data_IF_564321897846
#
_entry.id   IF_564321897846
#
_cell.length_a   1.000
_cell.length_b   1.000
_cell.length_c   1.000
_cell.angle_alpha   90.00
_cell.angle_beta   90.00
_cell.angle_gamma   90.00
#
_symmetry.space_group_name_H-M   'P 1'
#
loop_
_entity.id
_entity.type
_entity.pdbx_description
1 polymer ?
#
# COMPACT_ATOMS: atom_id res chain seq x y z
N UNK A 1 15.46 -29.26 2.81
CA UNK A 1 15.51 -28.68 1.64
C UNK A 1 16.80 -28.57 0.98
N UNK A 2 17.50 -29.22 -0.07
CA UNK A 2 18.85 -29.08 -1.06
C UNK A 2 19.10 -27.27 -1.64
N UNK A 3 19.71 -26.65 -0.91
CA UNK A 3 20.23 -25.68 -1.91
C UNK A 3 19.33 -23.99 -1.55
N UNK A 4 18.18 -24.56 -2.21
CA UNK A 4 16.58 -23.72 -2.37
C UNK A 4 15.35 -24.41 -1.90
N UNK A 5 14.66 -23.56 -1.24
CA UNK A 5 12.65 -24.20 -1.21
C UNK A 5 12.49 -24.34 -2.10
N UNK A 6 11.56 -25.49 -1.95
CA UNK A 6 10.62 -25.34 -3.49
C UNK A 6 9.87 -24.92 -3.15
N UNK A 7 8.92 -24.19 -4.42
CA UNK A 7 7.84 -23.52 -4.34
C UNK A 7 6.46 -24.51 -3.93
N UNK A 8 6.97 -25.59 -3.95
CA UNK A 8 5.44 -26.23 -3.21
C UNK A 8 5.50 -26.23 -1.63
N UNK A 9 6.66 -25.27 -1.25
CA UNK A 9 6.83 -25.43 0.25
C UNK A 9 5.94 -24.16 0.63
N UNK A 10 5.46 -23.34 -0.24
CA UNK A 10 4.80 -21.96 0.00
C UNK A 10 3.03 -22.31 0.16
N UNK A 11 2.31 -23.14 -0.55
CA UNK A 11 1.31 -23.54 -0.64
C UNK A 11 0.75 -24.28 0.75
N UNK A 12 -0.40 -23.16 0.67
CA UNK A 12 -1.32 -23.39 2.23
C UNK A 12 -1.74 -24.88 2.12
N UNK A 13 -2.05 -25.58 1.00
CA UNK A 13 -2.55 -26.98 0.98
C UNK A 13 -1.64 -28.01 1.47
N UNK A 14 -0.17 -27.89 1.20
CA UNK A 14 1.28 -28.49 0.93
C UNK A 14 1.39 -28.41 3.01
N UNK A 15 0.90 -27.56 4.03
CA UNK A 15 1.39 -27.37 5.26
C UNK A 15 1.46 -28.30 5.89
N UNK A 16 0.39 -29.48 5.89
CA UNK A 16 0.23 -31.11 6.75
C UNK A 16 1.44 -31.69 6.46
N UNK A 17 2.22 -31.62 4.89
CA UNK A 17 3.32 -32.78 4.19
C UNK A 17 4.55 -31.90 4.76
N UNK A 18 4.84 -30.75 4.40
CA UNK A 18 6.05 -29.82 4.73
C UNK A 18 6.19 -29.97 6.00
N UNK A 19 5.62 -29.38 6.71
CA UNK A 19 5.80 -29.35 8.41
C UNK A 19 7.25 -28.00 7.98
N UNK A 20 7.83 -28.21 9.53
CA UNK A 20 8.96 -27.57 9.23
C UNK A 20 10.36 -28.06 8.40
N UNK A 21 10.53 -26.93 8.02
CA UNK A 21 11.73 -27.66 6.81
C UNK A 21 13.06 -26.65 7.10
N UNK A 22 14.16 -26.98 6.51
CA UNK A 22 15.56 -26.16 6.59
C UNK A 22 16.18 -26.24 5.57
N UNK A 23 16.59 -25.16 5.17
CA UNK A 23 17.98 -25.37 3.66
C UNK A 23 18.88 -25.93 3.84
N UNK A 24 19.46 -26.49 3.07
CA UNK A 24 20.89 -27.67 3.45
C UNK A 24 21.74 -27.03 2.10
N UNK A 25 23.16 -26.82 2.19
CA UNK A 25 23.51 -26.26 1.07
C UNK A 25 24.77 -27.46 0.52
N UNK A 26 24.40 -27.99 -0.88
CA UNK A 26 25.04 -28.75 -1.41
C UNK A 26 26.64 -28.54 -2.03
N UNK A 27 27.28 -26.93 -1.47
CA UNK A 27 28.28 -26.73 -2.10
C UNK A 27 28.39 -25.61 -3.60
N UNK A 28 26.92 -25.94 -4.08
CA UNK A 28 26.71 -24.20 -5.25
C UNK A 28 27.08 -23.34 -4.72
N UNK A 29 28.61 -22.95 -5.95
CA UNK A 29 28.70 -21.26 -5.76
C UNK A 29 27.82 -20.27 -5.58
N UNK A 30 27.80 -19.36 -4.66
CA UNK A 30 27.08 -18.12 -4.63
C UNK A 30 26.67 -17.80 -6.03
N UNK A 31 27.75 -17.61 -7.16
CA UNK A 31 27.43 -17.02 -8.45
C UNK A 31 27.04 -17.88 -9.58
N UNK A 32 27.26 -19.63 -9.32
CA UNK A 32 25.94 -20.32 -10.13
C UNK A 32 24.69 -20.10 -9.75
N UNK A 33 24.25 -19.86 -8.24
CA UNK A 33 22.80 -19.72 -8.12
C UNK A 33 22.43 -18.42 -8.30
N UNK A 34 23.23 -17.25 -8.55
CA UNK A 34 22.40 -16.29 -9.04
C UNK A 34 22.46 -16.19 -10.81
N UNK A 35 23.15 -16.96 -11.69
CA UNK A 35 22.96 -16.91 -12.53
C UNK A 35 21.99 -18.19 -13.15
N UNK A 36 20.82 -18.57 -12.33
CA UNK A 36 20.42 -19.43 -12.78
C UNK A 36 18.73 -18.48 -12.92
N UNK A 37 18.40 -18.88 -14.06
CA UNK A 37 17.18 -17.94 -14.56
C UNK A 37 15.82 -18.29 -13.66
N UNK A 38 15.36 -17.85 -12.82
CA UNK A 38 14.22 -18.30 -12.10
C UNK A 38 13.15 -16.85 -12.10
N UNK A 39 11.95 -17.59 -12.42
CA UNK A 39 10.65 -16.75 -12.18
C UNK A 39 10.18 -16.61 -10.53
N UNK A 40 10.98 -17.07 -9.39
CA UNK A 40 10.06 -16.66 -7.70
C UNK A 40 11.65 -16.53 -7.16
N UNK A 41 11.67 -16.15 -6.17
CA UNK A 41 12.97 -15.75 -5.23
C UNK A 41 12.09 -15.58 -4.12
N UNK A 42 12.52 -16.42 -3.00
CA UNK A 42 12.62 -16.44 -1.78
C UNK A 42 13.17 -15.33 -0.96
N UNK A 43 12.03 -14.26 -0.46
CA UNK A 43 12.30 -12.96 0.33
C UNK A 43 12.77 -13.31 1.89
N UNK A 44 13.94 -12.71 1.94
CA UNK A 44 14.60 -13.15 3.74
C UNK A 44 14.77 -11.61 4.09
N UNK A 45 15.00 -11.32 5.66
CA UNK A 45 15.11 -10.19 6.20
C UNK A 45 16.18 -10.08 6.05
N UNK A 46 17.58 -9.70 5.59
CA UNK A 46 18.94 -9.60 5.03
C UNK A 46 18.57 -8.32 3.53
N UNK A 47 17.78 -9.59 2.87
CA UNK A 47 17.17 -9.14 1.02
C UNK A 47 16.46 -7.67 1.74
N UNK A 48 15.08 -7.69 2.27
CA UNK A 48 14.61 -7.04 2.69
C UNK A 48 15.18 -5.51 3.29
N UNK A 49 16.02 -6.06 4.27
CA UNK A 49 16.73 -4.75 5.18
C UNK A 49 17.85 -4.05 3.95
N UNK A 50 18.43 -4.78 2.98
CA UNK A 50 18.89 -3.88 1.82
C UNK A 50 18.03 -2.87 0.46
N UNK A 51 16.94 -3.28 0.88
CA UNK A 51 15.65 -2.87 -0.45
C UNK A 51 15.40 -1.51 0.53
N UNK A 52 15.48 -1.53 1.71
CA UNK A 52 14.56 -0.21 2.58
C UNK A 52 15.45 1.23 1.83
N UNK A 53 15.16 2.07 1.47
CA UNK A 53 15.37 3.28 1.13
C UNK A 53 16.37 3.91 2.74
N UNK A 54 17.51 3.88 2.29
CA UNK A 54 18.51 4.80 3.35
C UNK A 54 18.51 6.04 3.30
N UNK A 55 17.89 6.44 4.55
CA UNK A 55 18.03 8.24 5.31
C UNK A 55 18.87 8.29 5.27
N UNK A 56 19.25 9.93 4.57
CA UNK A 56 20.38 10.34 5.03
C UNK A 56 20.60 10.73 5.84
N UNK A 57 21.50 11.55 7.31
CA UNK A 57 21.41 11.90 8.10
C UNK A 57 21.18 13.44 8.18
N UNK A 58 21.28 14.14 6.99
CA UNK A 58 20.63 15.45 7.16
C UNK A 58 19.85 15.70 5.45
N UNK A 59 18.80 15.08 5.73
CA UNK A 59 17.58 14.90 5.05
C UNK A 59 16.58 16.12 5.04
N UNK A 60 16.98 17.25 5.61
CA UNK A 60 16.05 18.09 5.73
C UNK A 60 15.54 18.84 4.38
N UNK A 61 16.51 18.67 3.40
CA UNK A 61 16.02 19.24 2.08
C UNK A 61 15.49 17.92 0.83
N UNK A 62 15.20 16.89 1.47
CA UNK A 62 14.24 16.04 1.14
C UNK A 62 12.81 16.35 0.64
N UNK A 63 12.65 16.21 -0.54
CA UNK A 63 10.74 16.20 -0.51
C UNK A 63 9.89 15.45 0.36
N UNK A 64 9.39 16.17 1.19
CA UNK A 64 8.32 15.52 2.05
C UNK A 64 7.44 14.33 1.01
N UNK A 65 7.27 13.44 0.56
CA UNK A 65 6.48 12.50 0.16
C UNK A 65 5.01 12.81 0.63
N UNK A 66 4.08 12.81 0.24
CA UNK A 66 2.61 13.11 1.22
C UNK A 66 1.81 12.29 0.18
N UNK A 67 1.15 11.64 1.22
CA UNK A 67 0.22 10.19 0.91
C UNK A 67 -1.35 10.78 1.55
N UNK A 68 -2.27 10.58 0.90
CA UNK A 68 -3.41 10.57 0.69
C UNK A 68 -4.82 9.56 1.01
N UNK A 69 -5.44 9.40 2.12
CA UNK A 69 -6.35 7.99 2.66
C UNK A 69 -7.67 8.64 2.66
N UNK A 70 -8.11 8.21 1.55
CA UNK A 70 -9.49 8.28 1.44
C UNK A 70 -10.59 7.33 2.06
N UNK A 71 -11.52 8.42 2.82
CA UNK A 71 -12.26 7.21 3.75
C UNK A 71 -13.98 8.04 3.87
N UNK A 72 -14.89 7.36 2.85
CA UNK A 72 -16.14 8.41 2.68
C UNK A 72 -17.27 7.86 3.81
N UNK A 73 -17.26 5.95 3.88
CA UNK A 73 -18.48 5.55 4.76
C UNK A 73 -17.86 5.63 6.23
N UNK A 74 -18.64 6.13 7.12
CA UNK A 74 -18.80 6.06 8.49
C UNK A 74 -18.70 4.54 9.03
N UNK A 75 -17.74 4.57 9.99
CA UNK A 75 -17.51 3.55 10.95
C UNK A 75 -16.44 2.29 10.49
N UNK A 76 -15.54 3.44 9.40
CA UNK A 76 -14.46 2.92 8.67
C UNK A 76 -13.03 3.36 8.76
N UNK A 77 -13.36 4.46 10.01
CA UNK A 77 -12.07 5.17 10.73
C UNK A 77 -10.68 4.35 11.05
N UNK A 78 -11.36 3.39 12.20
CA UNK A 78 -10.64 2.71 12.42
C UNK A 78 -9.24 1.78 12.05
N UNK A 79 -9.82 1.40 10.82
CA UNK A 79 -9.02 1.40 9.00
C UNK A 79 -8.44 1.97 8.92
N UNK A 80 -8.61 3.25 8.59
CA UNK A 80 -7.96 4.41 8.64
C UNK A 80 -6.57 4.79 9.01
N UNK A 81 -7.11 4.60 10.52
CA UNK A 81 -6.10 5.08 11.81
C UNK A 81 -5.23 3.51 11.94
N UNK A 82 -5.38 2.88 11.45
CA UNK A 82 -4.46 1.20 11.40
C UNK A 82 -3.22 1.85 10.71
N UNK A 83 -3.67 1.87 8.83
CA UNK A 83 -2.79 1.80 8.17
C UNK A 83 -2.06 3.57 8.59
N UNK A 84 -2.67 4.24 8.91
CA UNK A 84 -2.12 5.63 9.15
C UNK A 84 -0.64 5.57 9.81
N UNK A 85 -1.02 4.83 11.30
CA UNK A 85 -0.17 4.06 12.16
C UNK A 85 0.80 3.36 11.26
N UNK A 86 0.78 2.55 10.70
CA UNK A 86 1.49 1.55 9.85
C UNK A 86 2.28 2.31 8.84
N UNK A 87 1.85 3.25 7.99
CA UNK A 87 2.49 4.25 7.21
C UNK A 87 3.60 4.91 7.82
N UNK A 88 3.57 5.91 8.84
CA UNK A 88 3.89 6.81 10.04
C UNK A 88 5.41 5.60 10.01
N UNK A 89 5.07 4.76 11.38
CA UNK A 89 5.98 3.58 10.97
C UNK A 89 6.93 3.00 9.97
N UNK A 90 6.41 2.68 9.39
CA UNK A 90 6.90 2.34 7.96
C UNK A 90 8.19 4.22 7.50
N UNK A 91 7.84 5.17 7.92
CA UNK A 91 8.88 6.34 7.29
C UNK A 91 7.55 7.44 6.97
N UNK A 92 6.59 7.12 6.27
CA UNK A 92 5.77 8.19 5.79
C UNK A 92 6.06 9.69 6.81
N UNK A 93 6.66 10.72 5.17
CA UNK A 93 6.85 11.93 6.02
C UNK A 93 5.70 12.68 6.43
N UNK A 94 4.51 12.42 5.38
CA UNK A 94 3.45 13.40 5.76
C UNK A 94 2.16 12.49 5.20
N UNK A 95 1.02 12.49 5.97
CA UNK A 95 -0.06 11.55 5.57
C UNK A 95 -1.28 12.57 5.87
N UNK A 96 -2.07 12.69 5.31
CA UNK A 96 -3.15 13.07 4.82
C UNK A 96 -4.67 12.50 4.91
N UNK A 97 -5.80 12.32 5.84
CA UNK A 97 -6.85 11.35 5.68
C UNK A 97 -8.61 12.48 5.76
N UNK A 98 -8.91 12.11 4.07
CA UNK A 98 -10.35 12.58 3.80
C UNK A 98 -11.20 11.29 5.03
N UNK A 99 -11.77 12.14 5.59
CA UNK A 99 -13.14 11.23 6.58
C UNK A 99 -14.19 12.15 6.75
N UNK A 100 -15.39 11.31 7.28
CA UNK A 100 -16.61 11.83 7.43
C UNK A 100 -16.13 12.93 8.75
N UNK A 101 -17.32 14.24 8.80
CA UNK A 101 -16.77 15.05 9.51
C UNK A 101 -17.25 15.03 10.94
N UNK A 102 -17.96 14.06 10.90
CA UNK A 102 -18.48 13.37 13.06
C UNK A 102 -17.35 12.50 13.19
N UNK A 103 -16.41 11.98 12.57
CA UNK A 103 -15.63 11.01 12.86
C UNK A 103 -13.91 11.12 12.80
N UNK A 104 -13.56 12.49 12.40
CA UNK A 104 -12.70 13.81 12.04
C UNK A 104 -12.46 14.02 13.27
N UNK A 105 -12.96 14.34 14.69
CA UNK A 105 -12.36 14.84 15.69
C UNK A 105 -11.47 13.13 16.65
N UNK A 106 -12.32 12.15 16.57
CA UNK A 106 -11.91 10.95 17.09
C UNK A 106 -10.49 10.59 16.26
N UNK A 107 -10.11 10.83 14.64
CA UNK A 107 -9.04 10.83 14.29
C UNK A 107 -7.51 11.77 14.54
N UNK A 108 -8.02 12.91 15.05
CA UNK A 108 -7.53 14.05 15.60
C UNK A 108 -6.99 14.26 16.80
N UNK A 109 -7.75 13.09 17.17
CA UNK A 109 -7.44 13.11 19.21
C UNK A 109 -6.49 11.48 19.16
N UNK A 110 -6.80 10.67 17.96
CA UNK A 110 -5.85 9.58 18.67
C UNK A 110 -4.67 9.19 17.77
N UNK A 111 -4.51 9.97 16.67
CA UNK A 111 -3.11 10.15 15.68
C UNK A 111 -3.15 11.69 15.43
N UNK A 112 -2.42 12.52 16.72
CA UNK A 112 -2.67 14.19 15.64
C UNK A 112 -1.23 14.56 15.10
N UNK A 113 -0.95 13.32 14.51
CA UNK A 113 0.67 13.79 13.45
C UNK A 113 0.04 13.59 12.17
N UNK A 114 -1.60 13.01 11.80
CA UNK A 114 -2.26 12.90 10.66
C UNK A 114 -3.17 14.12 10.69
N UNK A 115 -2.67 14.45 9.15
CA UNK A 115 -3.44 15.69 8.68
C UNK A 115 -4.78 15.28 8.33
N UNK A 116 -6.42 15.76 9.15
CA UNK A 116 -7.80 15.21 9.22
C UNK A 116 -8.24 16.26 8.11
N UNK A 117 -8.92 16.01 7.34
CA UNK A 117 -9.56 16.44 5.91
C UNK A 117 -10.79 15.86 6.51
N UNK A 118 -12.30 16.56 6.14
CA UNK A 118 -13.35 16.78 6.03
C UNK A 118 -14.50 16.49 4.32
N UNK A 119 -15.03 16.19 4.17
CA UNK A 119 -15.85 16.78 2.92
C UNK A 119 -16.28 18.08 2.20
N UNK A 120 -15.89 19.26 3.35
CA UNK A 120 -16.10 20.33 2.88
C UNK A 120 -14.48 20.79 2.38
N UNK A 121 -13.30 20.23 2.21
CA UNK A 121 -12.03 19.85 1.66
C UNK A 121 -12.23 19.25 0.45
N UNK A 122 -12.86 18.20 0.00
CA UNK A 122 -12.80 17.42 -0.60
C UNK A 122 -12.50 18.25 -2.44
N UNK A 123 -13.22 18.87 -2.63
CA UNK A 123 -13.17 19.63 -4.23
C UNK A 123 -11.45 20.23 -4.26
N UNK A 124 -10.76 21.13 -3.26
CA UNK A 124 -9.54 21.46 -2.83
C UNK A 124 -8.39 19.99 -2.78
N UNK A 125 -9.10 19.05 -2.39
CA UNK A 125 -8.06 18.02 -2.25
C UNK A 125 -7.66 17.64 -3.60
N UNK A 126 -8.96 17.21 -4.14
CA UNK A 126 -8.73 16.32 -5.57
C UNK A 126 -8.52 17.41 -6.66
N UNK A 127 -8.53 18.44 -6.60
CA UNK A 127 -8.10 19.88 -7.66
C UNK A 127 -6.45 19.83 -7.49
N UNK A 128 -5.67 19.80 -6.00
CA UNK A 128 -4.94 19.42 -5.70
C UNK A 128 -4.24 18.26 -5.33
N UNK A 129 -4.38 17.21 -5.85
CA UNK A 129 -4.04 15.68 -6.08
C UNK A 129 -2.95 15.43 -6.51
N UNK A 130 -1.97 16.22 -7.49
CA UNK A 130 -1.31 15.85 -7.61
C UNK A 130 0.43 16.54 -6.41
N UNK A 131 -0.04 17.23 -5.60
CA UNK A 131 0.93 17.22 -4.26
C UNK A 131 1.11 15.88 -3.57
N UNK A 132 0.08 14.95 -3.92
CA UNK A 132 0.42 13.53 -3.10
C UNK A 132 1.03 12.49 -4.23
N UNK A 133 2.01 11.72 -3.53
CA UNK A 133 2.86 10.99 -4.23
C UNK A 133 2.02 9.47 -4.59
N UNK A 134 0.89 9.48 -3.51
CA UNK A 134 0.20 8.33 -3.38
C UNK A 134 -1.16 8.60 -2.28
N UNK A 135 -1.89 7.57 -3.15
CA UNK A 135 -3.54 8.15 -2.69
C UNK A 135 -3.67 6.17 -2.73
N UNK A 136 -4.24 6.47 -1.79
CA UNK A 136 -4.68 5.05 -0.79
C UNK A 136 -6.00 4.90 -0.69
N UNK A 137 -6.56 3.74 -1.82
CA UNK A 137 -7.98 3.51 -1.42
C UNK A 137 -8.43 2.04 -1.17
N UNK A 138 -8.94 2.11 0.34
CA UNK A 138 -8.98 0.90 1.11
C UNK A 138 -10.65 0.60 1.72
N UNK A 139 -10.48 -0.01 2.35
CA UNK A 139 -11.96 0.01 2.79
C UNK A 139 -12.54 0.87 3.33
N UNK A 140 -13.84 1.52 2.99
CA UNK A 140 -14.54 2.51 3.64
C UNK A 140 -14.49 3.91 2.83
N UNK A 141 -14.12 3.69 1.76
CA UNK A 141 -13.79 3.95 0.46
C UNK A 141 -15.88 4.30 -0.39
N UNK A 142 -16.05 2.85 0.06
CA UNK A 142 -17.46 2.71 -0.62
C UNK A 142 -17.56 2.16 -1.89
N UNK A 143 -18.42 1.44 -2.34
CA UNK A 143 -18.75 0.32 -3.25
C UNK A 143 -19.47 0.66 -4.81
N UNK A 144 -20.39 1.78 -4.06
CA UNK A 144 -21.64 2.09 -4.86
C UNK A 144 -21.14 3.08 -6.25
N UNK A 145 -22.31 3.46 -7.35
CA UNK A 145 -22.04 3.98 -8.46
C UNK A 145 -21.06 5.53 -8.12
N UNK A 146 -21.35 6.02 -7.22
CA UNK A 146 -20.59 7.16 -6.56
C UNK A 146 -19.28 7.24 -6.23
N UNK A 147 -18.85 6.28 -5.83
CA UNK A 147 -17.21 5.28 -5.24
C UNK A 147 -16.90 5.19 -6.97
N UNK A 148 -17.49 4.85 -7.49
CA UNK A 148 -17.03 3.62 -8.78
C UNK A 148 -16.91 5.49 -9.65
N UNK A 149 -17.02 5.50 -10.04
CA UNK A 149 -16.95 7.20 -10.44
C UNK A 149 -15.98 8.11 -10.09
N UNK A 150 -15.63 8.45 -8.96
CA UNK A 150 -14.92 8.66 -8.24
C UNK A 150 -13.66 7.94 -8.27
N UNK A 151 -13.06 6.72 -8.25
CA UNK A 151 -12.42 6.03 -8.11
C UNK A 151 -11.75 6.22 -9.84
N UNK A 152 -12.62 6.33 -10.66
CA UNK A 152 -12.36 6.44 -12.40
C UNK A 152 -11.85 7.97 -12.47
N UNK A 153 -12.41 8.68 -11.76
CA UNK A 153 -11.82 10.52 -11.86
C UNK A 153 -9.99 10.39 -11.54
N UNK A 154 -10.15 9.53 -10.38
CA UNK A 154 -8.77 9.30 -9.58
C UNK A 154 -8.11 8.69 -10.83
N UNK A 155 -8.23 7.71 -10.93
CA UNK A 155 -7.38 7.14 -12.42
C UNK A 155 -7.44 7.71 -13.87
N UNK A 156 -7.70 9.19 -13.44
CA UNK A 156 -8.04 9.07 -14.69
C UNK A 156 -6.28 9.89 -15.90
N UNK A 157 -6.27 9.63 -16.92
CA UNK A 157 -4.91 9.52 -16.84
C UNK A 157 -3.47 10.91 -16.93
N UNK A 158 -4.68 11.79 -16.51
CA UNK A 158 -3.71 13.33 -16.50
C UNK A 158 -2.30 13.35 -15.84
N UNK A 159 -2.45 12.33 -15.22
CA UNK A 159 -0.71 11.84 -13.93
C UNK A 159 -0.88 10.52 -13.60
N UNK A 160 0.22 9.88 -14.22
CA UNK A 160 1.07 8.63 -13.85
C UNK A 160 0.92 8.44 -12.36
N UNK A 161 0.54 7.77 -11.54
CA UNK A 161 1.20 8.42 -9.46
C UNK A 161 0.30 6.89 -9.33
N UNK A 162 1.51 6.72 -8.51
CA UNK A 162 1.40 5.00 -7.42
C UNK A 162 0.05 5.25 -6.88
N UNK A 163 -0.92 4.55 -7.00
CA UNK A 163 -2.08 3.73 -5.93
C UNK A 163 -1.76 2.68 -4.95
N UNK A 164 -2.43 2.78 -4.16
CA UNK A 164 -2.73 1.77 -3.36
C UNK A 164 -3.84 1.40 -3.32
N UNK A 165 -4.48 0.28 -4.25
CA UNK A 165 -6.04 -0.44 -3.82
C UNK A 165 -5.82 -1.72 -3.37
N UNK A 166 -7.09 -1.68 -2.26
CA UNK A 166 -7.35 -2.58 -1.06
C UNK A 166 -8.84 -2.58 -0.63
N UNK A 167 -9.13 -3.96 -0.94
CA UNK A 167 -10.54 -3.92 -0.29
C UNK A 167 -11.60 -3.61 -1.17
N UNK A 168 -12.35 -2.59 -1.01
CA UNK A 168 -13.50 -1.37 -1.90
C UNK A 168 -12.85 -1.22 -3.16
N UNK A 169 -11.36 -0.65 -3.23
CA UNK A 169 -10.55 -0.52 -4.18
C UNK A 169 -10.80 -1.74 -4.93
N UNK A 170 -10.18 -2.86 -4.51
CA UNK A 170 -10.29 -4.46 -5.55
C UNK A 170 -11.74 -4.20 -5.63
N UNK A 171 -12.44 -4.47 -4.90
CA UNK A 171 -13.49 -4.61 -5.63
C UNK A 171 -14.70 -3.57 -6.28
N UNK A 172 -14.14 -2.37 -6.68
CA UNK A 172 -14.67 -1.38 -7.68
C UNK A 172 -13.97 -2.02 -8.94
N UNK A 173 -12.64 -2.45 -9.02
CA UNK A 173 -11.79 -2.71 -10.01
C UNK A 173 -12.50 -4.12 -10.76
N UNK A 174 -13.12 -4.74 -9.79
CA UNK A 174 -13.32 -6.13 -9.98
C UNK A 174 -14.70 -5.79 -11.19
N UNK A 175 -15.85 -4.66 -10.23
CA UNK A 175 -16.92 -4.34 -11.02
C UNK A 175 -17.31 -3.49 -12.25
N UNK A 176 -16.01 -2.94 -12.58
CA UNK A 176 -15.63 -2.61 -13.77
C UNK A 176 -14.12 -2.61 -14.12
N UNK A 177 -13.67 -4.34 -14.93
CA UNK A 177 -12.37 -4.17 -15.92
C UNK A 177 -12.51 -3.49 -17.22
N UNK A 178 -13.01 -2.26 -17.32
CA UNK A 178 -12.05 -1.35 -18.19
C UNK A 178 -11.60 -0.34 -17.37
N UNK A 179 -11.81 -0.34 -15.74
CA UNK A 179 -10.90 0.38 -14.80
C UNK A 179 -9.44 -0.10 -15.11
N UNK A 180 -9.30 -1.16 -15.25
CA UNK A 180 -7.63 -1.85 -15.64
C UNK A 180 -6.82 -1.34 -16.66
N UNK A 181 -7.41 -0.71 -17.61
CA UNK A 181 -6.54 -0.03 -18.65
C UNK A 181 -6.30 1.46 -18.30
N UNK A 182 -6.67 2.04 -17.15
CA UNK A 182 -6.42 3.02 -16.66
C UNK A 182 -5.53 3.21 -15.68
N UNK A 183 -5.16 2.00 -14.94
CA UNK A 183 -4.07 1.83 -13.93
C UNK A 183 -3.21 1.84 -14.90
N UNK A 184 -2.03 2.92 -13.96
CA UNK A 184 -0.58 3.86 -14.22
C UNK A 184 0.08 2.19 -14.69
#
# INVERSE_FOLDING_TARGET
AFDSPKLAFFFRENEPYVGAWSCLSLGISPQAQHGIDTAYYHVQDAALSLALQKRPRFSIELPREKALLLTYVKGHIGKTLLSARAAFRAGCSELHALVPTEEALSLSLTLPELTVHTPSDEAKLLTGINAYRTVVIGEGFGTDEEALHLLESLLTPSYSRPFLLEGDGIALLSSDRKLLKKLP
#
